data_IF_646273880543
#
_entry.id   IF_646273880543
#
_cell.length_a   1.000
_cell.length_b   1.000
_cell.length_c   1.000
_cell.angle_alpha   90.00
_cell.angle_beta   90.00
_cell.angle_gamma   90.00
#
_symmetry.space_group_name_H-M   'P 1'
#
loop_
_entity.id
_entity.type
_entity.pdbx_description
1 polymer ?
#
# COMPACT_ATOMS: atom_id res chain seq x y z
N UNK A 1 -7.31 -6.77 3.56
CA UNK A 1 -8.12 -5.96 4.93
C UNK A 1 -8.74 -4.31 4.30
N UNK A 2 -9.87 -4.24 4.91
CA UNK A 2 -10.79 -2.52 4.18
C UNK A 2 -10.55 -1.43 4.69
N UNK A 3 -9.87 -0.47 4.01
CA UNK A 3 -9.63 0.97 4.64
C UNK A 3 -10.65 1.86 4.02
N UNK A 4 -11.03 2.80 4.65
CA UNK A 4 -11.43 4.36 3.91
C UNK A 4 -10.50 4.69 3.15
N UNK A 5 -10.38 5.22 2.01
CA UNK A 5 -9.89 6.12 1.43
C UNK A 5 -9.86 7.20 0.71
N UNK A 6 -9.90 7.89 0.81
CA UNK A 6 -10.38 9.00 -0.29
C UNK A 6 -9.59 8.99 -2.20
N UNK A 7 -9.66 9.33 -3.09
CA UNK A 7 -9.07 9.47 -4.31
C UNK A 7 -8.96 11.30 -4.28
N UNK A 8 -7.59 11.27 -4.19
CA UNK A 8 -7.01 13.00 -4.24
C UNK A 8 -6.64 13.26 -5.65
N UNK A 9 -6.38 12.28 -6.80
CA UNK A 9 -6.21 13.10 -7.99
C UNK A 9 -6.58 11.72 -8.50
N UNK A 10 -6.81 11.29 -10.40
CA UNK A 10 -7.07 10.72 -10.71
C UNK A 10 -5.91 10.93 -11.81
N UNK A 11 -5.34 10.01 -12.76
CA UNK A 11 -4.20 10.08 -13.09
C UNK A 11 -5.02 10.31 -14.96
N UNK A 12 -4.11 11.03 -15.94
CA UNK A 12 -4.57 11.49 -17.07
C UNK A 12 -3.87 10.97 -18.18
N UNK A 13 -2.95 10.35 -17.97
CA UNK A 13 -1.78 9.56 -18.37
C UNK A 13 -2.06 8.35 -18.43
N UNK A 14 -2.11 7.71 -17.29
CA UNK A 14 -1.86 6.06 -16.86
C UNK A 14 -3.38 6.27 -16.52
N UNK A 15 -4.40 5.32 -16.84
CA UNK A 15 -5.69 4.74 -16.18
C UNK A 15 -5.52 4.52 -15.33
N UNK A 16 -4.53 3.48 -15.09
CA UNK A 16 -4.78 2.58 -13.29
C UNK A 16 -3.81 3.17 -12.74
N UNK A 17 -3.25 4.73 -12.86
CA UNK A 17 -2.79 5.53 -11.86
C UNK A 17 -3.46 6.48 -10.61
N UNK A 18 -3.70 6.13 -9.42
CA UNK A 18 -4.14 7.13 -9.12
C UNK A 18 -3.57 7.94 -7.19
N UNK A 19 -4.17 8.69 -7.01
CA UNK A 19 -3.30 9.50 -5.86
C UNK A 19 -4.84 9.13 -5.14
N UNK A 20 -3.82 8.20 -4.04
CA UNK A 20 -5.35 8.48 -2.79
C UNK A 20 -4.51 8.79 -1.79
N UNK A 21 -5.62 9.32 -0.47
CA UNK A 21 -5.62 9.91 1.08
C UNK A 21 -5.76 8.12 1.82
N UNK A 22 -5.19 7.63 2.69
CA UNK A 22 -5.56 6.53 3.44
C UNK A 22 -4.90 6.63 4.65
N UNK A 23 -5.75 6.73 5.90
CA UNK A 23 -5.08 7.13 7.05
C UNK A 23 -4.03 7.88 7.40
N UNK A 24 -4.21 9.19 6.69
CA UNK A 24 -3.27 10.35 6.83
C UNK A 24 -2.31 10.10 5.75
N UNK A 25 -1.82 9.26 5.05
CA UNK A 25 -0.91 8.96 4.40
C UNK A 25 -1.22 9.46 2.45
N UNK A 26 -0.33 9.91 1.73
CA UNK A 26 -0.67 10.29 0.31
C UNK A 26 -0.10 9.13 -0.27
N UNK A 27 -0.55 8.03 -0.91
CA UNK A 27 0.09 7.13 -1.78
C UNK A 27 -0.16 6.81 -3.03
N UNK A 28 0.91 7.08 -4.68
CA UNK A 28 0.80 6.87 -5.84
C UNK A 28 0.20 5.35 -5.24
N UNK A 29 -0.57 4.86 -5.96
CA UNK A 29 -1.18 3.36 -6.31
C UNK A 29 -1.69 3.41 -7.73
N UNK A 30 -1.57 1.95 -8.11
CA UNK A 30 -2.13 1.16 -9.42
C UNK A 30 -3.96 0.54 -8.90
N UNK A 31 -4.34 0.77 -10.21
CA UNK A 31 -6.08 0.05 -9.54
C UNK A 31 -5.82 -0.98 -10.00
N UNK A 32 -5.93 -1.97 -9.23
CA UNK A 32 -6.32 -3.78 -9.34
C UNK A 32 -7.18 -3.84 -9.56
N UNK A 33 -8.05 -3.45 -9.15
CA UNK A 33 -9.89 -4.39 -9.29
C UNK A 33 -10.87 -3.06 -8.68
N UNK A 34 -11.69 -2.65 -9.92
CA UNK A 34 -12.68 -1.64 -10.10
C UNK A 34 -13.75 -1.94 -10.62
N UNK A 35 -15.21 -1.99 -10.10
CA UNK A 35 -16.13 -2.52 -10.61
C UNK A 35 -16.92 -1.36 -10.99
N UNK A 36 -17.08 -0.11 -10.99
CA UNK A 36 -17.46 1.08 -10.77
C UNK A 36 -16.97 2.11 -11.25
N UNK A 37 -17.73 3.03 -11.77
CA UNK A 37 -16.89 4.22 -12.23
C UNK A 37 -16.42 4.94 -10.55
N UNK A 38 -15.03 5.55 -10.56
CA UNK A 38 -14.58 6.43 -9.37
C UNK A 38 -14.21 7.88 -9.68
N UNK A 39 -14.28 8.98 -8.55
CA UNK A 39 -14.88 10.07 -8.68
C UNK A 39 -13.82 10.83 -7.48
N UNK A 40 -12.92 11.77 -8.25
CA UNK A 40 -11.94 12.74 -7.49
C UNK A 40 -12.51 13.25 -6.32
N UNK A 41 -11.85 13.72 -5.06
CA UNK A 41 -13.03 13.81 -3.86
C UNK A 41 -13.63 13.09 -3.04
N UNK A 42 -14.05 11.80 -3.60
CA UNK A 42 -15.18 10.71 -2.75
C UNK A 42 -13.94 9.99 -2.25
N UNK A 43 -14.84 9.40 -1.32
CA UNK A 43 -14.45 7.99 -0.12
C UNK A 43 -15.12 6.87 -0.58
N UNK A 44 -13.88 5.56 -0.86
CA UNK A 44 -14.40 4.42 -1.26
C UNK A 44 -13.48 3.27 -0.12
N UNK A 45 -14.27 2.20 0.31
CA UNK A 45 -13.42 1.07 0.86
C UNK A 45 -12.59 0.30 -0.06
N UNK A 46 -11.30 0.07 0.36
CA UNK A 46 -10.73 -0.16 -0.13
C UNK A 46 -9.57 -1.43 0.36
N UNK A 47 -9.28 -2.14 -0.49
CA UNK A 47 -7.76 -3.23 -0.13
C UNK A 47 -6.69 -2.60 -0.39
N UNK A 48 -5.38 -2.92 0.43
CA UNK A 48 -4.06 -2.43 -0.39
C UNK A 48 -3.68 -3.94 -0.39
N UNK A 49 -2.59 -4.04 -1.75
CA UNK A 49 -1.55 -4.81 -1.74
C UNK A 49 -0.24 -4.41 -2.47
N UNK A 50 0.88 -4.86 -2.48
CA UNK A 50 1.44 -4.33 -3.20
C UNK A 50 2.42 -5.53 -4.52
N UNK A 51 3.41 -4.99 -5.26
CA UNK A 51 4.06 -5.58 -6.45
C UNK A 51 5.04 -5.79 -6.17
N UNK A 52 6.21 -7.04 -6.23
CA UNK A 52 7.47 -7.06 -6.66
C UNK A 52 8.20 -7.56 -7.61
N UNK A 53 8.12 -7.21 -8.86
CA UNK A 53 8.53 -7.67 -10.10
C UNK A 53 10.08 -8.16 -10.08
N UNK A 54 11.10 -7.73 -9.47
CA UNK A 54 12.42 -8.36 -8.94
C UNK A 54 12.48 -9.17 -7.83
N UNK A 55 13.29 -7.87 -7.27
CA UNK A 55 14.30 -8.31 -5.97
C UNK A 55 13.40 -8.55 -4.70
N UNK A 56 13.47 -9.23 -3.80
CA UNK A 56 12.29 -9.51 -2.97
C UNK A 56 13.73 -8.52 -1.98
N UNK A 57 13.54 -7.19 -1.24
CA UNK A 57 14.55 -6.67 -1.09
C UNK A 57 13.97 -6.43 0.49
N UNK A 58 13.73 -7.17 1.66
CA UNK A 58 13.50 -6.74 2.96
C UNK A 58 14.52 -7.07 4.15
N UNK A 59 14.86 -5.95 5.11
CA UNK A 59 15.90 -5.76 5.84
C UNK A 59 14.99 -5.19 7.19
N UNK A 60 15.72 -5.59 8.60
CA UNK A 60 15.68 -5.08 9.57
C UNK A 60 16.11 -3.73 9.28
N UNK A 61 14.74 -2.87 10.14
CA UNK A 61 15.23 -1.07 10.44
C UNK A 61 15.25 -1.29 11.47
N UNK A 62 16.01 -0.12 11.99
CA UNK A 62 15.96 1.05 13.08
C UNK A 62 15.17 2.31 13.07
N UNK A 63 14.17 2.74 11.29
CA UNK A 63 14.31 4.03 11.01
C UNK A 63 12.36 3.77 11.74
N UNK A 64 11.51 5.25 10.76
CA UNK A 64 10.01 5.22 11.65
C UNK A 64 9.29 4.36 10.78
N UNK A 65 7.84 4.22 10.93
CA UNK A 65 7.21 3.78 9.87
C UNK A 65 6.59 4.65 9.24
N UNK A 66 7.08 4.29 8.12
CA UNK A 66 7.07 5.37 7.04
C UNK A 66 6.62 4.10 5.40
N UNK A 67 5.77 5.26 4.69
CA UNK A 67 5.83 4.97 3.18
C UNK A 67 6.80 6.12 2.83
N UNK A 68 8.03 5.53 2.47
CA UNK A 68 9.16 6.40 1.29
C UNK A 68 8.71 6.22 0.00
N UNK A 69 8.71 6.93 -1.07
CA UNK A 69 8.67 6.84 -2.15
C UNK A 69 10.01 7.27 -3.15
N UNK A 70 10.24 6.51 -3.94
CA UNK A 70 11.52 6.24 -4.22
C UNK A 70 11.48 7.23 -5.71
N UNK A 71 12.49 8.13 -6.22
CA UNK A 71 12.40 9.05 -6.99
C UNK A 71 10.82 9.68 -7.57
N UNK A 72 10.97 10.03 -8.53
CA UNK A 72 9.69 9.75 -9.59
C UNK A 72 8.96 8.78 -10.19
N UNK A 73 9.16 7.82 -9.52
CA UNK A 73 9.04 6.40 -10.01
C UNK A 73 7.40 5.87 -8.88
N UNK A 74 6.69 4.63 -9.16
CA UNK A 74 6.14 4.21 -8.65
C UNK A 74 6.34 2.97 -7.55
N UNK A 75 7.85 2.87 -6.79
CA UNK A 75 8.36 2.47 -6.13
C UNK A 75 8.35 2.63 -5.09
N UNK A 76 8.17 2.59 -3.52
CA UNK A 76 8.17 2.65 -2.29
C UNK A 76 9.08 1.40 -1.63
N UNK A 77 10.06 2.24 -0.43
CA UNK A 77 10.26 1.95 0.66
C UNK A 77 9.14 1.85 1.64
N UNK A 78 8.84 0.39 2.59
CA UNK A 78 8.10 0.40 3.04
C UNK A 78 8.58 0.03 4.80
N UNK A 79 8.49 1.02 5.33
CA UNK A 79 8.89 0.54 6.93
C UNK A 79 7.67 0.54 7.66
N UNK A 80 7.77 -0.92 8.46
CA UNK A 80 6.38 -2.05 8.66
C UNK A 80 6.93 -2.22 10.15
N UNK A 81 6.02 -3.26 10.79
CA UNK A 81 6.60 -4.10 12.22
C UNK A 81 5.85 -5.42 11.27
N UNK A 82 6.77 -6.16 11.12
CA UNK A 82 6.55 -7.53 10.83
C UNK A 82 6.29 -8.52 11.86
N UNK A 83 4.87 -8.69 11.85
CA UNK A 83 4.62 -9.79 12.42
C UNK A 83 3.24 -11.20 12.22
N UNK A 84 3.89 -12.59 12.14
CA UNK A 84 3.01 -13.34 11.68
C UNK A 84 2.82 -13.64 10.27
N UNK A 85 4.12 -12.88 9.55
CA UNK A 85 3.73 -12.77 8.55
C UNK A 85 2.85 -11.81 7.54
N UNK A 86 2.62 -10.50 8.51
CA UNK A 86 2.13 -9.60 8.30
C UNK A 86 2.84 -8.37 8.05
N UNK A 87 2.90 -7.32 7.18
CA UNK A 87 3.49 -6.25 7.27
C UNK A 87 2.41 -5.08 8.04
N UNK A 88 2.76 -4.56 9.19
CA UNK A 88 1.81 -3.59 9.66
C UNK A 88 2.44 -2.12 9.81
N UNK A 89 1.98 -0.94 9.21
CA UNK A 89 2.04 0.29 9.01
C UNK A 89 1.12 1.07 10.13
N UNK A 90 1.01 1.51 11.05
CA UNK A 90 0.42 1.68 12.62
C UNK A 90 -1.26 0.64 12.11
N UNK A 91 -1.92 1.69 11.68
CA UNK A 91 -3.21 1.15 11.38
C UNK A 91 -3.53 0.72 9.74
N UNK A 92 -2.74 0.24 9.32
CA UNK A 92 -2.82 -0.17 7.82
C UNK A 92 -1.87 -1.42 7.83
N UNK A 93 -2.74 -2.21 7.58
CA UNK A 93 -2.00 -4.12 6.89
C UNK A 93 -2.40 -4.48 6.05
N UNK A 94 -1.19 -4.85 5.21
CA UNK A 94 -0.98 -5.07 4.04
C UNK A 94 -1.91 -7.12 3.88
N UNK A 95 -2.44 -7.22 3.09
CA UNK A 95 -2.45 -8.64 2.58
C UNK A 95 -1.77 -9.35 2.87
N UNK A 96 -1.72 -11.16 3.27
CA UNK A 96 -0.31 -11.75 3.27
C UNK A 96 -0.21 -12.59 2.25
N UNK A 97 1.32 -12.13 2.45
CA UNK A 97 2.40 -12.32 1.33
C UNK A 97 3.34 -13.61 1.85
N UNK A 98 2.64 -14.45 1.46
CA UNK A 98 3.62 -15.76 1.49
C UNK A 98 5.00 -15.67 1.61
N UNK A 99 5.60 -14.89 0.64
CA UNK A 99 7.15 -14.72 0.84
C UNK A 99 7.99 -14.55 1.87
N UNK A 100 7.41 -13.37 2.81
CA UNK A 100 7.71 -12.88 4.24
C UNK A 100 7.65 -14.79 5.04
N UNK A 101 7.34 -15.94 4.45
CA UNK A 101 7.91 -17.18 5.21
C UNK A 101 9.05 -17.71 5.39
N UNK A 102 9.85 -17.02 4.23
CA UNK A 102 11.53 -16.96 4.23
C UNK A 102 12.10 -15.70 4.93
N UNK A 103 11.32 -15.07 5.59
CA UNK A 103 11.75 -13.77 6.43
C UNK A 103 11.42 -14.09 7.98
N UNK A 104 11.00 -15.21 8.50
CA UNK A 104 10.87 -15.54 9.94
C UNK A 104 11.45 -15.46 10.78
N UNK A 105 13.19 -14.90 10.50
CA UNK A 105 13.85 -14.35 11.37
C UNK A 105 13.75 -13.17 12.05
N UNK A 106 12.75 -12.50 10.86
CA UNK A 106 12.97 -11.25 11.19
C UNK A 106 11.48 -11.26 12.07
N UNK A 107 10.42 -11.62 12.53
CA UNK A 107 9.37 -11.77 12.97
C UNK A 107 9.65 -11.14 14.29
N UNK A 108 8.60 -9.94 14.44
CA UNK A 108 8.43 -8.94 15.65
C UNK A 108 9.31 -8.04 15.39
N UNK A 109 9.87 -7.98 14.43
CA UNK A 109 11.01 -7.23 14.34
C UNK A 109 10.13 -5.29 13.86
N UNK A 110 10.57 -4.63 13.36
CA UNK A 110 10.44 -3.56 12.48
C UNK A 110 11.50 -4.05 11.34
N UNK A 111 11.06 -3.55 9.74
CA UNK A 111 11.74 -4.19 8.47
C UNK A 111 11.07 -2.71 7.85
N UNK A 112 12.10 -2.88 6.64
CA UNK A 112 11.77 -2.11 5.76
C UNK A 112 11.36 -2.87 3.95
N UNK A 113 10.66 -2.89 3.76
CA UNK A 113 10.73 -4.01 2.45
C UNK A 113 10.49 -2.74 1.17
N UNK A 114 11.20 -2.75 0.49
CA UNK A 114 11.08 -2.23 -1.30
C UNK A 114 10.20 -2.85 -2.11
N UNK A 115 9.14 -1.98 -2.61
CA UNK A 115 8.03 -2.97 -3.52
C UNK A 115 8.34 -2.05 -4.65
N UNK A 116 7.88 -2.84 -6.04
CA UNK A 116 8.04 -1.89 -7.08
C UNK A 116 6.98 -0.88 -7.92
N UNK A 117 5.33 -1.06 -6.64
CA UNK A 117 4.19 -0.84 -6.53
C UNK A 117 3.20 -1.16 -5.47
N UNK A 118 2.43 -0.08 -5.33
CA UNK A 118 1.38 -0.25 -4.34
C UNK A 118 -0.20 -0.25 -5.16
N UNK A 119 -0.63 -1.49 -4.88
CA UNK A 119 -1.53 -1.77 -5.82
C UNK A 119 -3.16 -1.49 -4.82
N UNK A 120 -4.23 -1.08 -5.11
CA UNK A 120 -5.29 -0.62 -4.39
C UNK A 120 -6.68 -1.17 -5.28
N UNK A 121 -7.36 -2.15 -4.40
CA UNK A 121 -8.81 -2.67 -5.24
C UNK A 121 -9.46 -1.92 -4.45
N UNK A 122 -10.64 -1.17 -5.39
CA UNK A 122 -11.98 -0.71 -5.33
C UNK A 122 -13.16 -1.72 -4.64
N UNK A 123 -13.82 -1.57 -3.58
CA UNK A 123 -14.95 -2.81 -3.38
C UNK A 123 -15.91 -1.64 -2.99
N UNK A 124 -16.06 -0.96 -2.39
CA UNK A 124 -17.75 -0.26 -2.75
C UNK A 124 -17.27 1.37 -2.38
N UNK A 125 -18.16 2.37 -2.59
CA UNK A 125 -18.43 3.60 -2.54
C UNK A 125 -19.03 3.80 -1.13
N UNK A 126 -18.79 4.82 -0.24
CA UNK A 126 -18.67 4.98 1.12
C UNK A 126 -19.39 6.65 1.09
N UNK A 127 -20.57 6.69 1.73
CA UNK A 127 -20.82 8.35 1.69
C UNK A 127 -20.07 8.54 3.32
N UNK A 128 -19.25 10.15 3.02
CA UNK A 128 -18.80 10.89 3.74
C UNK A 128 -19.53 11.02 5.00
N UNK A 129 -19.32 10.39 5.96
CA UNK A 129 -20.31 10.92 7.51
C UNK A 129 -19.86 12.41 8.08
#
# INVERSE_FOLDING_TARGET
MLYKCKIKKLDNTIEEAVLIEINGYELHCFISYCPFKIFENQFYEVELSYEIFNDYILDKSTSNIEFRKIDDSFKYEITAELKNNHLTLQNIQFEEDEYLINYSYLDNCLVTLTVDRISVSFIREIQAA
#
